data_IF_479917091448
#
_entry.id   IF_479917091448
#
_cell.length_a   1.000
_cell.length_b   1.000
_cell.length_c   1.000
_cell.angle_alpha   90.00
_cell.angle_beta   90.00
_cell.angle_gamma   90.00
#
_symmetry.space_group_name_H-M   'P 1'
#
loop_
_entity.id
_entity.type
_entity.pdbx_description
1 polymer ?
#
# COMPACT_ATOMS: atom_id res chain seq x y z
N UNK A 1 4.25 -11.19 34.21
CA UNK A 1 4.22 -10.36 33.91
C UNK A 1 2.81 -10.18 32.87
N UNK A 2 1.80 -9.68 32.72
CA UNK A 2 0.97 -9.68 31.58
C UNK A 2 1.91 -9.19 30.15
N UNK A 3 1.98 -9.94 29.28
CA UNK A 3 2.74 -9.10 27.71
C UNK A 3 1.54 -8.21 27.34
N UNK A 4 2.07 -6.58 27.04
CA UNK A 4 1.58 -5.54 26.42
C UNK A 4 1.22 -6.26 25.05
N UNK A 5 0.11 -5.66 24.35
CA UNK A 5 -0.01 -6.15 22.94
C UNK A 5 -0.30 -4.90 22.50
N UNK A 6 -0.76 -4.56 21.03
CA UNK A 6 -0.71 -3.58 19.69
C UNK A 6 -1.46 -4.72 19.11
N UNK A 7 -2.53 -3.66 17.94
CA UNK A 7 -2.87 -4.60 16.85
C UNK A 7 -2.71 -3.62 15.89
N UNK A 8 -2.79 -3.97 14.94
CA UNK A 8 -2.30 -3.42 13.29
C UNK A 8 -3.52 -3.59 12.66
N UNK A 9 -4.46 -2.99 11.98
CA UNK A 9 -5.52 -3.49 10.68
C UNK A 9 -5.42 -2.59 10.03
N UNK A 10 -5.62 -2.89 8.76
CA UNK A 10 -5.62 -2.22 7.39
C UNK A 10 -6.99 -2.82 6.52
N UNK A 11 -7.34 -1.92 6.23
CA UNK A 11 -8.17 -1.82 5.15
C UNK A 11 -8.48 -1.12 3.47
N UNK A 12 -8.82 -2.03 3.13
CA UNK A 12 -8.97 -0.81 1.79
C UNK A 12 -10.16 0.05 1.35
N UNK A 13 -9.31 1.15 1.05
CA UNK A 13 -10.21 2.46 0.59
C UNK A 13 -11.13 2.17 -0.32
N UNK A 14 -11.22 1.55 -0.74
CA UNK A 14 -12.80 1.14 -1.88
C UNK A 14 -14.28 0.60 -1.47
N UNK A 15 -14.80 1.35 -0.70
CA UNK A 15 -16.10 0.69 -0.28
C UNK A 15 -16.42 1.42 1.32
N UNK A 16 -16.61 2.53 1.44
CA UNK A 16 -17.14 2.88 2.88
C UNK A 16 -17.52 2.66 4.08
N UNK A 17 -18.65 1.50 3.57
CA UNK A 17 -19.86 0.99 4.81
C UNK A 17 -19.00 -0.51 4.95
N UNK A 18 -18.97 -1.38 3.57
CA UNK A 18 -18.59 -2.62 4.27
C UNK A 18 -17.13 -2.93 4.89
N UNK A 19 -16.19 -1.99 4.45
CA UNK A 19 -15.08 -2.02 4.80
C UNK A 19 -14.56 -1.42 6.21
N UNK A 20 -15.75 -0.91 6.70
CA UNK A 20 -15.46 -0.52 8.72
C UNK A 20 -15.94 -1.77 9.32
N UNK A 21 -17.12 -2.75 8.77
CA UNK A 21 -17.40 -3.84 9.51
C UNK A 21 -16.49 -4.88 9.30
N UNK A 22 -15.64 -4.79 8.42
CA UNK A 22 -14.63 -5.76 8.03
C UNK A 22 -13.16 -5.26 9.16
N UNK A 23 -13.08 -4.05 9.38
CA UNK A 23 -11.88 -3.21 10.30
C UNK A 23 -12.51 -4.19 11.75
N UNK A 24 -13.39 -3.73 12.35
CA UNK A 24 -14.33 -3.82 13.55
C UNK A 24 -14.21 -5.09 13.73
N UNK A 25 -14.46 -6.06 12.58
CA UNK A 25 -14.27 -7.92 13.03
C UNK A 25 -12.68 -8.07 13.05
N UNK A 26 -11.82 -7.54 12.35
CA UNK A 26 -10.64 -7.91 12.42
C UNK A 26 -9.84 -7.57 14.04
N UNK A 27 -10.23 -5.89 14.21
CA UNK A 27 -10.21 -6.05 15.54
C UNK A 27 -10.56 -6.62 16.77
N UNK A 28 -11.78 -6.78 16.24
CA UNK A 28 -12.67 -7.80 17.67
C UNK A 28 -11.98 -9.22 17.79
N UNK A 29 -11.48 -9.69 16.42
CA UNK A 29 -11.31 -10.93 16.48
C UNK A 29 -9.77 -11.08 17.20
N UNK A 30 -9.09 -10.11 17.13
CA UNK A 30 -7.54 -9.95 17.54
C UNK A 30 -7.79 -9.97 19.29
N UNK A 31 -8.89 -8.72 19.32
CA UNK A 31 -9.12 -8.54 21.11
C UNK A 31 -9.38 -9.66 21.96
N UNK A 32 -10.16 -10.75 21.02
CA UNK A 32 -10.44 -11.64 21.95
C UNK A 32 -9.62 -12.94 22.02
N UNK A 33 -8.60 -12.90 20.95
CA UNK A 33 -7.14 -13.67 21.33
C UNK A 33 -6.31 -13.25 22.17
N UNK A 34 -6.61 -11.84 21.94
CA UNK A 34 -5.44 -11.29 23.37
C UNK A 34 -5.57 -11.59 24.51
N UNK A 35 -6.90 -11.21 24.83
CA UNK A 35 -8.05 -11.68 25.74
C UNK A 35 -7.66 -13.28 26.25
N UNK A 36 -7.98 -14.20 25.70
CA UNK A 36 -7.52 -15.44 25.63
C UNK A 36 -6.10 -16.07 26.29
N UNK A 37 -4.95 -15.15 25.79
CA UNK A 37 -3.96 -15.38 25.99
C UNK A 37 -3.57 -14.12 27.00
N UNK A 38 -4.11 -14.06 27.60
CA UNK A 38 -3.97 -13.24 29.33
C UNK A 38 -3.04 -11.59 28.49
N UNK A 39 -3.12 -11.13 27.55
CA UNK A 39 -2.44 -10.25 27.30
C UNK A 39 -3.62 -9.25 27.01
N UNK A 40 -2.75 -7.95 27.48
CA UNK A 40 -3.61 -6.74 27.35
C UNK A 40 -3.25 -5.56 25.99
N UNK A 41 -3.83 -5.54 25.92
CA UNK A 41 -3.85 -4.22 24.62
C UNK A 41 -4.17 -2.71 25.08
N UNK A 42 -2.74 -2.29 24.60
CA UNK A 42 -2.53 -0.92 25.11
C UNK A 42 -2.76 0.07 24.10
N UNK A 43 -2.59 -0.54 22.35
CA UNK A 43 -3.81 0.41 21.24
C UNK A 43 -3.70 -0.33 20.53
N UNK A 44 -4.58 0.48 19.29
CA UNK A 44 -5.32 0.21 17.97
C UNK A 44 -4.71 1.16 17.03
N UNK A 45 -3.96 0.06 15.72
CA UNK A 45 -3.44 1.24 14.67
C UNK A 45 -4.45 0.81 13.78
N UNK A 46 -5.34 1.49 12.86
CA UNK A 46 -6.05 1.11 11.68
C UNK A 46 -5.38 2.11 10.72
N UNK A 47 -5.23 1.51 9.84
CA UNK A 47 -5.01 1.98 8.37
C UNK A 47 -6.02 1.84 7.44
N UNK A 48 -6.47 3.10 6.77
CA UNK A 48 -7.29 3.21 5.97
C UNK A 48 -6.39 3.43 4.14
N UNK A 49 -5.74 2.53 3.49
CA UNK A 49 -5.27 2.81 2.12
C UNK A 49 -5.74 1.48 0.97
N UNK A 50 -5.62 2.60 -0.27
CA UNK A 50 -5.18 0.79 -0.74
C UNK A 50 -3.63 -0.06 -0.83
N UNK A 51 -4.00 -0.61 -1.25
CA UNK A 51 -3.07 -2.44 -1.32
C UNK A 51 -1.70 -1.57 -2.11
N UNK A 52 -2.07 -0.42 -3.09
CA UNK A 52 -1.12 -0.33 -3.94
C UNK A 52 0.31 0.32 -3.07
N UNK A 53 0.23 0.74 -2.14
CA UNK A 53 1.37 1.55 -1.23
C UNK A 53 2.55 0.76 -0.67
N UNK A 54 3.48 1.00 -1.05
CA UNK A 54 4.85 0.39 -0.54
C UNK A 54 4.68 0.83 1.62
N UNK A 55 5.30 0.31 1.74
CA UNK A 55 5.48 0.33 3.83
C UNK A 55 5.83 1.66 3.92
N UNK A 56 7.11 2.05 3.02
CA UNK A 56 7.32 3.19 3.70
C UNK A 56 6.33 4.46 2.98
N UNK A 57 5.43 4.00 2.80
CA UNK A 57 4.22 5.20 2.16
C UNK A 57 3.36 4.89 3.74
N UNK A 58 3.25 3.73 4.19
CA UNK A 58 2.34 3.85 4.94
C UNK A 58 2.35 3.93 6.02
N UNK A 59 2.26 5.09 6.70
CA UNK A 59 2.44 6.03 7.81
C UNK A 59 2.39 5.13 9.04
N UNK A 60 1.15 4.68 9.24
CA UNK A 60 0.63 4.18 10.61
C UNK A 60 0.97 2.67 10.51
N UNK A 61 1.91 2.05 9.60
CA UNK A 61 2.25 0.65 9.76
C UNK A 61 3.76 1.73 10.13
N UNK A 62 4.37 2.44 10.13
CA UNK A 62 5.42 2.77 10.57
C UNK A 62 5.26 3.49 11.93
N UNK A 63 3.98 4.11 12.22
CA UNK A 63 3.66 4.51 13.54
C UNK A 63 4.00 3.46 14.51
N UNK A 64 2.84 2.44 14.26
CA UNK A 64 2.92 1.22 15.06
C UNK A 64 4.04 0.44 15.64
N UNK A 65 5.11 0.30 14.36
CA UNK A 65 6.20 -0.48 14.67
C UNK A 65 7.31 0.30 15.84
N UNK A 66 7.49 1.86 15.05
CA UNK A 66 7.53 2.58 15.88
C UNK A 66 7.46 2.88 17.55
N UNK A 67 6.05 2.87 17.66
CA UNK A 67 5.41 2.78 18.92
C UNK A 67 5.71 1.46 19.79
N UNK A 68 5.57 0.43 19.01
CA UNK A 68 5.89 -0.88 19.37
C UNK A 68 7.51 -1.18 20.20
N UNK A 69 8.77 0.02 19.25
CA UNK A 69 9.76 -0.10 20.12
C UNK A 69 9.98 0.67 20.69
N UNK A 70 9.24 1.88 20.87
CA UNK A 70 9.75 3.07 21.89
C UNK A 70 8.96 2.76 23.78
N UNK A 71 7.79 1.83 23.02
CA UNK A 71 7.42 1.77 24.28
C UNK A 71 7.43 0.41 24.58
N UNK A 72 8.19 -0.88 23.97
CA UNK A 72 8.61 -2.01 24.59
C UNK A 72 7.21 -3.04 24.72
N UNK A 73 6.85 -2.95 23.25
CA UNK A 73 5.94 -3.83 23.37
C UNK A 73 5.96 -5.16 23.22
N UNK A 74 5.32 -6.29 23.68
CA UNK A 74 6.11 -7.63 23.94
C UNK A 74 5.37 -8.31 22.53
N UNK A 75 4.42 -7.70 22.15
CA UNK A 75 3.71 -8.64 20.36
C UNK A 75 2.81 -7.55 19.61
N UNK A 76 2.82 -7.75 18.54
CA UNK A 76 2.36 -6.78 17.35
C UNK A 76 0.98 -7.95 16.93
N UNK A 77 0.23 -8.35 17.23
CA UNK A 77 -0.77 -8.72 16.53
C UNK A 77 -1.41 -8.27 15.02
N UNK A 78 -1.55 -9.16 14.54
CA UNK A 78 -1.92 -8.76 12.76
C UNK A 78 -3.29 -9.51 12.25
N UNK A 79 -4.10 -9.33 11.99
CA UNK A 79 -5.15 -10.21 11.16
C UNK A 79 -4.51 -11.51 10.02
N UNK A 80 -3.36 -11.02 8.98
CA UNK A 80 -2.98 -12.25 7.75
C UNK A 80 -1.61 -11.37 7.95
N UNK A 81 -0.91 -11.89 7.18
CA UNK A 81 0.74 -11.85 6.95
C UNK A 81 0.78 -10.44 6.07
N UNK A 82 -0.52 -10.80 5.30
CA UNK A 82 -0.58 -9.44 3.93
C UNK A 82 -0.65 -8.22 4.38
N UNK A 83 -1.27 -7.97 5.83
CA UNK A 83 -1.07 -6.67 6.66
C UNK A 83 0.52 -6.02 6.68
N UNK A 84 1.32 -6.86 7.01
CA UNK A 84 2.86 -6.30 7.53
C UNK A 84 3.26 -6.02 6.03
N UNK A 85 3.01 -6.34 4.63
CA UNK A 85 3.57 -5.87 3.51
C UNK A 85 2.72 -6.45 2.36
N UNK A 86 3.22 -5.79 0.96
CA UNK A 86 2.66 -6.27 -0.09
C UNK A 86 3.39 -7.37 -0.78
N UNK A 87 4.58 -7.08 -0.72
CA UNK A 87 5.77 -8.02 -1.49
C UNK A 87 6.18 -8.98 -0.20
N UNK A 88 6.89 -9.82 -0.47
CA UNK A 88 7.64 -10.96 0.53
C UNK A 88 8.12 -9.83 0.92
N UNK A 89 9.33 -8.85 0.16
CA UNK A 89 10.01 -8.29 0.82
C UNK A 89 10.16 -7.54 1.81
N UNK A 90 8.90 -7.14 1.68
CA UNK A 90 8.41 -5.56 2.62
C UNK A 90 8.07 -6.67 4.04
N UNK A 91 7.30 -7.72 3.67
CA UNK A 91 7.04 -8.55 4.80
C UNK A 91 8.45 -9.22 5.65
N UNK A 92 9.47 -10.11 4.70
CA UNK A 92 10.45 -9.98 5.45
C UNK A 92 11.35 -8.87 6.21
N UNK A 93 11.20 -7.64 5.76
CA UNK A 93 12.16 -5.99 6.59
C UNK A 93 11.21 -6.07 7.48
N UNK A 94 9.82 -6.22 7.89
CA UNK A 94 8.96 -5.69 8.99
C UNK A 94 9.01 -6.40 9.61
N UNK A 95 9.07 -8.01 9.53
CA UNK A 95 9.53 -9.09 10.43
C UNK A 95 11.45 -8.83 11.29
N UNK A 96 12.20 -8.57 10.07
CA UNK A 96 13.40 -8.23 10.66
C UNK A 96 13.29 -7.03 11.14
N UNK A 97 12.62 -6.01 11.52
CA UNK A 97 12.73 -4.83 11.92
C UNK A 97 12.04 -5.27 13.82
N UNK A 98 11.16 -5.82 13.70
CA UNK A 98 10.44 -6.44 14.87
C UNK A 98 11.37 -7.89 15.58
N UNK A 99 12.07 -8.33 14.68
CA UNK A 99 12.88 -9.54 15.43
C UNK A 99 13.90 -8.70 16.25
N UNK A 100 14.81 -7.89 15.25
CA UNK A 100 15.56 -7.05 16.09
C UNK A 100 15.48 -6.47 16.85
N UNK A 101 14.51 -5.77 17.47
CA UNK A 101 13.73 -5.17 18.62
C UNK A 101 13.27 -6.29 19.48
N UNK A 102 13.38 -7.06 19.30
CA UNK A 102 12.92 -8.52 20.11
C UNK A 102 11.37 -8.57 20.45
N UNK A 103 10.40 -7.77 19.61
CA UNK A 103 8.92 -7.81 19.53
C UNK A 103 8.57 -8.85 19.03
N UNK A 104 7.59 -9.64 19.71
CA UNK A 104 6.73 -10.88 18.77
C UNK A 104 5.83 -9.88 17.70
N UNK A 105 5.87 -10.95 16.51
CA UNK A 105 4.57 -10.69 15.61
C UNK A 105 3.75 -11.70 15.82
N UNK A 106 2.22 -11.79 15.67
CA UNK A 106 1.51 -12.77 15.90
C UNK A 106 0.29 -12.35 14.69
N UNK A 107 0.27 -13.98 13.49
CA UNK A 107 -0.06 -13.76 12.65
C UNK A 107 -1.79 -14.78 13.03
N UNK A 108 -2.84 -13.86 12.88
CA UNK A 108 -4.05 -14.74 13.21
C UNK A 108 -4.38 -15.94 12.01
N UNK A 109 -4.82 -15.37 10.91
CA UNK A 109 -4.98 -16.41 9.62
C UNK A 109 -4.22 -17.76 9.32
N UNK A 110 -3.21 -17.26 9.72
CA UNK A 110 -1.55 -17.98 9.62
C UNK A 110 -1.14 -18.57 10.73
N UNK A 111 -1.67 -18.42 11.69
CA UNK A 111 -2.09 -19.10 13.47
C UNK A 111 -0.35 -19.20 13.73
N UNK A 112 1.06 -18.11 13.24
CA UNK A 112 1.85 -18.23 13.53
C UNK A 112 2.65 -16.64 14.26
N UNK A 113 3.19 -17.09 14.84
CA UNK A 113 4.42 -16.21 15.77
C UNK A 113 5.45 -15.99 15.40
N UNK A 114 6.00 -14.70 15.23
CA UNK A 114 7.20 -14.59 15.16
C UNK A 114 8.36 -15.42 15.95
N UNK A 115 8.41 -15.59 17.38
CA UNK A 115 8.95 -16.38 18.43
C UNK A 115 8.22 -17.16 18.86
N UNK A 116 8.46 -18.42 18.93
CA UNK A 116 7.43 -19.35 19.88
C UNK A 116 7.67 -19.25 20.79
N UNK A 117 7.28 -20.45 21.73
CA UNK A 117 6.57 -20.34 23.39
C UNK A 117 7.99 -20.24 24.44
N UNK A 118 9.28 -20.84 23.80
CA UNK A 118 10.98 -20.87 24.33
C UNK A 118 11.25 -19.73 23.96
N UNK A 119 10.56 -18.53 22.95
CA UNK A 119 11.55 -17.56 22.90
C UNK A 119 12.47 -17.69 21.83
N UNK A 120 12.61 -18.70 20.62
CA UNK A 120 12.88 -18.89 19.40
C UNK A 120 12.46 -18.44 18.45
N UNK A 121 13.37 -18.14 17.44
CA UNK A 121 12.53 -17.86 16.22
C UNK A 121 12.15 -18.74 15.86
N UNK A 122 10.35 -18.83 15.20
CA UNK A 122 9.59 -19.69 14.24
C UNK A 122 10.31 -20.02 12.85
N UNK A 123 10.90 -20.73 12.87
CA UNK A 123 11.55 -21.43 11.64
C UNK A 123 10.21 -22.06 10.70
N UNK A 124 8.77 -22.06 10.98
CA UNK A 124 7.80 -22.28 9.83
C UNK A 124 7.38 -20.98 9.42
N UNK A 125 7.75 -18.89 10.25
CA UNK A 125 7.25 -18.26 9.45
C UNK A 125 8.25 -17.96 8.43
N UNK A 126 9.47 -18.15 8.68
CA UNK A 126 10.12 -17.99 7.61
C UNK A 126 9.71 -18.99 6.05
N UNK A 127 9.80 -20.18 6.19
CA UNK A 127 8.88 -21.16 5.34
C UNK A 127 8.03 -20.31 4.62
N UNK A 128 7.09 -20.32 5.37
CA UNK A 128 5.69 -19.70 4.86
C UNK A 128 5.55 -18.36 4.43
N UNK A 129 6.53 -17.34 4.53
CA UNK A 129 6.63 -16.05 4.04
C UNK A 129 7.02 -16.36 2.90
N UNK A 130 8.32 -17.05 2.05
CA UNK A 130 8.74 -17.85 1.34
C UNK A 130 7.99 -18.16 0.47
N UNK A 131 7.18 -19.82 0.96
CA UNK A 131 6.24 -20.03 -0.12
C UNK A 131 5.04 -19.23 -0.45
N UNK A 132 4.43 -18.00 0.60
CA UNK A 132 3.49 -17.02 -0.34
C UNK A 132 4.18 -16.32 -1.07
N UNK A 133 5.17 -15.95 -0.88
CA UNK A 133 5.39 -15.26 -2.00
C UNK A 133 5.90 -15.56 -3.25
N UNK A 134 6.26 -16.90 -3.33
CA UNK A 134 6.18 -17.52 -4.75
C UNK A 134 4.98 -18.08 -5.19
N UNK A 135 3.61 -17.95 -4.43
CA UNK A 135 2.59 -18.39 -4.94
C UNK A 135 1.80 -16.82 -5.33
N UNK A 136 2.00 -15.86 -4.70
CA UNK A 136 1.67 -14.41 -5.20
C UNK A 136 2.50 -13.90 -6.51
N UNK A 137 3.88 -14.38 -6.49
CA UNK A 137 4.50 -14.23 -8.08
C UNK A 137 3.88 -14.72 -9.31
N UNK A 138 3.10 -15.82 -8.81
CA UNK A 138 2.83 -17.45 -10.05
C UNK A 138 1.34 -16.74 -9.86
N UNK A 139 0.71 -15.69 -9.01
CA UNK A 139 -0.77 -15.67 -9.43
C UNK A 139 -0.90 -14.37 -10.19
N UNK A 140 0.24 -13.60 -9.99
CA UNK A 140 0.77 -11.62 -11.23
C UNK A 140 1.25 -12.46 -12.53
N UNK A 141 1.54 -13.44 -12.71
CA UNK A 141 2.34 -14.07 -13.88
C UNK A 141 1.15 -14.66 -14.44
N UNK A 142 -0.20 -15.10 -13.73
CA UNK A 142 -1.12 -16.05 -14.31
C UNK A 142 -2.51 -15.20 -14.84
N UNK A 143 -2.13 -14.14 -13.95
CA UNK A 143 -2.69 -12.49 -14.36
C UNK A 143 -2.42 -12.37 -15.51
N UNK A 144 -1.03 -11.78 -15.50
CA UNK A 144 -0.22 -11.16 -16.97
C UNK A 144 -0.40 -12.06 -18.04
N UNK A 145 -0.57 -13.34 -17.83
CA UNK A 145 -0.53 -14.03 -19.01
C UNK A 145 -2.09 -14.09 -19.58
N UNK A 146 -3.45 -14.25 -18.59
CA UNK A 146 -4.55 -14.01 -19.19
C UNK A 146 -4.95 -12.80 -19.50
N UNK A 147 -4.49 -11.80 -19.55
CA UNK A 147 -4.64 -10.11 -19.74
C UNK A 147 -3.88 -10.24 -21.12
N UNK A 148 -2.72 -10.70 -21.59
CA UNK A 148 -2.18 -10.36 -22.71
C UNK A 148 -2.98 -11.69 -23.84
N UNK A 149 -2.67 -12.95 -23.16
CA UNK A 149 -3.97 -13.68 -24.47
C UNK A 149 -5.31 -12.67 -24.52
N UNK A 150 -6.06 -12.08 -23.58
CA UNK A 150 -6.99 -11.75 -24.14
C UNK A 150 -7.02 -10.28 -25.11
N UNK A 151 -5.53 -9.99 -24.42
CA UNK A 151 -5.84 -8.41 -25.55
C UNK A 151 -4.89 -9.21 -27.03
N UNK A 152 -4.35 -10.17 -27.28
CA UNK A 152 -4.15 -10.67 -28.38
C UNK A 152 -5.83 -10.98 -29.22
N UNK A 153 -6.41 -11.61 -28.51
CA UNK A 153 -7.51 -12.18 -29.17
C UNK A 153 -8.38 -11.26 -29.39
N UNK A 154 -8.15 -9.97 -28.94
CA UNK A 154 -8.98 -8.48 -29.22
C UNK A 154 -8.38 -8.10 -30.40
N UNK A 155 -7.44 -7.74 -30.04
CA UNK A 155 -6.50 -7.37 -31.43
C UNK A 155 -6.74 -8.78 -32.78
N UNK A 156 -6.65 -9.48 -32.74
CA UNK A 156 -7.15 -10.14 -33.69
C UNK A 156 -8.23 -10.13 -34.24
N UNK A 157 -9.62 -9.65 -33.09
CA UNK A 157 -10.83 -9.39 -33.82
C UNK A 157 -11.01 -7.99 -34.31
N UNK A 158 -9.82 -7.30 -34.39
CA UNK A 158 -9.61 -5.62 -35.08
C UNK A 158 -9.95 -4.73 -33.74
N UNK A 159 -10.30 -5.09 -32.44
CA UNK A 159 -10.37 -4.08 -31.82
C UNK A 159 -9.22 -3.27 -31.19
N UNK A 160 -9.46 -1.80 -31.75
CA UNK A 160 -8.12 -0.62 -31.51
C UNK A 160 -7.87 -0.53 -30.38
N UNK A 161 -6.59 -0.81 -29.73
CA UNK A 161 -5.77 -0.87 -27.97
C UNK A 161 -5.46 0.52 -28.37
N UNK A 162 -5.11 1.30 -26.82
CA UNK A 162 -4.79 2.36 -26.59
C UNK A 162 -6.01 3.31 -26.38
N UNK A 163 -5.80 4.71 -26.90
CA UNK A 163 -6.24 6.10 -26.38
C UNK A 163 -7.07 5.80 -27.65
N UNK A 164 -8.41 6.20 -27.68
CA UNK A 164 -9.59 6.46 -28.72
C UNK A 164 -8.48 7.30 -29.53
N UNK A 165 -8.73 7.46 -31.14
CA UNK A 165 -8.98 8.23 -31.99
C UNK A 165 -9.94 9.61 -32.04
N UNK A 166 -8.75 10.75 -31.80
CA UNK A 166 -10.21 12.28 -31.62
C UNK A 166 -10.37 11.84 -29.86
N UNK A 167 -10.01 11.62 -28.96
CA UNK A 167 -10.14 11.83 -27.90
C UNK A 167 -9.49 12.97 -26.72
N UNK A 168 -9.23 13.87 -27.46
CA UNK A 168 -8.15 15.20 -27.07
C UNK A 168 -9.08 15.70 -25.64
N UNK A 169 -8.62 16.20 -24.61
CA UNK A 169 -9.26 16.80 -23.30
C UNK A 169 -9.84 18.40 -24.25
N UNK A 170 -11.19 18.63 -23.70
CA UNK A 170 -11.33 19.93 -24.56
C UNK A 170 -11.07 21.21 -24.03
N UNK A 171 -10.82 22.12 -24.32
CA UNK A 171 -10.03 23.25 -24.51
C UNK A 171 -10.25 24.22 -22.83
N UNK A 172 -11.58 23.84 -22.00
CA UNK A 172 -11.90 24.02 -20.82
C UNK A 172 -11.27 23.26 -20.10
N UNK A 173 -11.22 22.10 -20.12
CA UNK A 173 -10.81 20.72 -19.08
C UNK A 173 -9.00 21.21 -19.38
N UNK A 174 -8.19 21.39 -20.37
CA UNK A 174 -7.14 22.27 -20.82
C UNK A 174 -6.65 23.37 -19.84
N UNK A 175 -7.48 24.10 -19.79
CA UNK A 175 -7.85 25.38 -19.37
C UNK A 175 -7.33 25.16 -17.43
N UNK A 176 -8.08 24.15 -16.70
CA UNK A 176 -8.27 24.03 -15.43
C UNK A 176 -6.95 23.35 -15.03
N UNK A 177 -6.72 22.29 -16.08
CA UNK A 177 -5.51 21.33 -15.66
C UNK A 177 -4.69 22.60 -15.87
N UNK A 178 -4.40 22.92 -16.56
CA UNK A 178 -3.02 23.86 -16.66
C UNK A 178 -2.98 25.43 -16.20
N UNK A 179 -4.15 26.37 -15.60
CA UNK A 179 -4.17 26.89 -15.10
C UNK A 179 -2.85 27.98 -14.27
N UNK A 180 -2.45 27.46 -14.04
CA UNK A 180 -0.66 27.69 -13.18
C UNK A 180 0.14 28.20 -14.12
N UNK A 181 0.09 27.33 -15.13
CA UNK A 181 0.97 27.87 -16.42
C UNK A 181 0.82 28.70 -17.15
N UNK A 182 -0.47 28.46 -17.52
CA UNK A 182 -1.30 29.96 -18.55
C UNK A 182 -0.88 31.15 -17.78
N UNK A 183 -1.28 31.31 -16.19
CA UNK A 183 -0.67 32.27 -15.36
C UNK A 183 0.59 32.87 -15.54
N UNK A 184 1.38 31.92 -15.37
CA UNK A 184 3.11 32.22 -15.74
C UNK A 184 3.44 32.65 -16.95
N UNK A 185 2.88 32.38 -17.68
CA UNK A 185 2.97 32.79 -19.35
C UNK A 185 2.32 33.81 -19.69
N UNK A 186 1.24 34.05 -19.32
CA UNK A 186 0.57 35.45 -18.85
C UNK A 186 1.04 36.44 -18.47
N UNK A 187 1.96 36.14 -17.61
CA UNK A 187 2.72 37.18 -16.63
C UNK A 187 4.23 37.50 -16.84
N UNK A 188 4.39 36.81 -18.50
CA UNK A 188 5.33 37.15 -19.03
C UNK A 188 6.86 36.39 -19.20
N UNK A 189 6.57 35.18 -18.09
CA UNK A 189 7.48 34.40 -17.50
C UNK A 189 8.36 33.53 -18.51
N UNK A 190 9.36 33.06 -18.71
CA UNK A 190 9.98 32.02 -19.88
C UNK A 190 9.35 31.09 -19.94
N UNK A 191 9.66 29.83 -20.92
CA UNK A 191 9.03 28.67 -20.83
C UNK A 191 9.68 28.15 -19.99
N UNK A 192 11.38 27.89 -19.89
CA UNK A 192 11.81 27.40 -18.62
C UNK A 192 11.84 27.66 -16.78
N UNK A 193 11.45 29.42 -17.18
CA UNK A 193 11.12 29.08 -15.09
C UNK A 193 9.65 28.81 -14.94
N UNK A 194 8.90 28.69 -16.32
CA UNK A 194 7.61 28.26 -16.07
C UNK A 194 7.56 26.91 -15.94
N UNK A 195 8.12 25.88 -16.79
CA UNK A 195 8.20 24.75 -16.35
C UNK A 195 9.03 24.50 -14.84
N UNK A 196 10.13 25.04 -14.46
CA UNK A 196 10.51 25.18 -12.86
C UNK A 196 9.48 25.33 -11.97
N UNK A 197 8.64 26.47 -12.21
CA UNK A 197 7.69 26.83 -11.46
C UNK A 197 6.34 26.10 -10.95
N UNK A 198 6.28 25.66 -12.21
CA UNK A 198 5.02 24.52 -12.33
C UNK A 198 5.08 23.25 -12.10
N UNK A 199 6.44 22.85 -11.93
CA UNK A 199 6.61 21.66 -11.83
C UNK A 199 6.35 20.83 -13.17
N UNK A 200 6.66 21.32 -14.33
CA UNK A 200 6.39 20.44 -15.17
C UNK A 200 7.33 20.54 -16.43
N UNK A 201 7.23 19.42 -17.54
CA UNK A 201 8.07 19.36 -18.49
C UNK A 201 7.99 20.99 -19.61
N UNK A 202 8.98 21.39 -19.92
CA UNK A 202 9.32 22.29 -20.87
C UNK A 202 8.10 21.73 -22.37
N UNK A 203 8.89 20.60 -22.89
CA UNK A 203 7.45 20.08 -23.91
C UNK A 203 6.38 20.45 -23.51
N UNK A 204 5.96 20.42 -22.40
CA UNK A 204 4.39 20.71 -21.70
C UNK A 204 4.03 21.94 -21.83
N UNK A 205 4.93 22.79 -21.29
CA UNK A 205 4.37 24.24 -21.61
C UNK A 205 4.57 25.09 -22.79
N UNK A 206 5.17 24.47 -23.47
CA UNK A 206 5.12 24.89 -24.92
C UNK A 206 4.11 24.49 -25.60
N UNK A 207 3.82 23.39 -25.29
CA UNK A 207 2.16 22.70 -25.95
C UNK A 207 0.69 23.77 -25.62
N UNK A 208 1.22 23.76 -24.38
CA UNK A 208 0.35 24.89 -23.37
C UNK A 208 0.48 26.37 -24.44
N UNK A 209 1.25 27.02 -24.19
CA UNK A 209 1.60 28.15 -25.04
C UNK A 209 1.02 28.12 -26.37
N UNK A 210 1.17 27.09 -27.34
CA UNK A 210 1.01 26.70 -28.38
C UNK A 210 -1.09 26.64 -28.44
N UNK A 211 -1.61 26.00 -27.67
CA UNK A 211 -2.55 25.92 -27.61
C UNK A 211 -3.66 26.72 -26.94
N UNK A 212 -3.03 27.70 -26.34
CA UNK A 212 -3.59 28.98 -26.26
C UNK A 212 -3.60 30.34 -26.64
N UNK A 213 -2.64 30.26 -27.49
CA UNK A 213 -1.37 31.39 -28.30
C UNK A 213 -1.27 32.06 -27.49
N UNK A 214 -0.58 32.20 -26.34
CA UNK A 214 0.31 32.95 -25.50
C UNK A 214 1.60 33.48 -26.06
#
# INVERSE_FOLDING_TARGET
MMKTAIIYARVSSSGALENRQSTDRQVADLVDYATKCGWSIERVFEEHISGAKRNGERAVLSECINYAISNHIGVVLFSELSRCGRAVWEVLETIKVLKDSNINAYFQKEGLSLFSADGKENPYLAVMVSVLGVCSQMERENIAYRLNSGRKLAIERGVKMGRKVGSVKSMEQKETEYAKVIRSLRAGKSIRDTAAICSVSVSTVQRVKKDFNI
#
